data_IF_382499543163
#
_entry.id   IF_382499543163
#
_cell.length_a   1.000
_cell.length_b   1.000
_cell.length_c   1.000
_cell.angle_alpha   90.00
_cell.angle_beta   90.00
_cell.angle_gamma   90.00
#
_symmetry.space_group_name_H-M   'P 1'
#
loop_
_entity.id
_entity.type
_entity.pdbx_description
1 polymer ?
#
# COMPACT_ATOMS: atom_id res chain seq x y z
N UNK A 1 13.34 -37.45 4.01
CA UNK A 1 12.20 -36.75 3.80
C UNK A 1 12.66 -35.82 4.48
N UNK A 2 13.39 -34.85 4.22
CA UNK A 2 13.98 -33.35 4.76
C UNK A 2 12.67 -32.73 4.27
N UNK A 3 11.51 -31.96 5.17
CA UNK A 3 10.26 -31.30 5.09
C UNK A 3 11.30 -30.21 4.61
N UNK A 4 10.55 -29.57 3.03
CA UNK A 4 11.01 -28.17 2.08
C UNK A 4 9.78 -27.26 2.84
N UNK A 5 10.57 -26.01 3.10
CA UNK A 5 9.66 -24.80 3.37
C UNK A 5 8.75 -24.78 4.44
N UNK A 6 9.34 -24.60 5.80
CA UNK A 6 8.49 -23.65 6.82
C UNK A 6 8.84 -21.99 5.65
N UNK A 7 7.77 -21.53 5.93
CA UNK A 7 7.72 -19.89 5.12
C UNK A 7 8.83 -19.30 6.50
N UNK A 8 9.87 -18.53 5.64
CA UNK A 8 10.46 -17.79 6.60
C UNK A 8 9.78 -17.03 7.65
N UNK A 9 10.46 -16.62 9.04
CA UNK A 9 9.36 -16.23 9.74
C UNK A 9 8.62 -15.12 9.24
N UNK A 10 7.16 -15.22 9.46
CA UNK A 10 6.47 -14.41 8.59
C UNK A 10 6.62 -12.85 9.51
N UNK A 11 7.15 -11.75 8.91
CA UNK A 11 7.27 -10.48 9.20
C UNK A 11 7.00 -9.36 8.18
N UNK A 12 6.38 -8.61 8.83
CA UNK A 12 5.57 -7.23 8.21
C UNK A 12 7.04 -6.26 7.04
N UNK A 13 8.09 -6.75 7.45
CA UNK A 13 9.45 -6.43 6.21
C UNK A 13 9.02 -7.95 4.64
N UNK A 14 8.98 -8.96 5.50
CA UNK A 14 8.74 -10.08 4.41
C UNK A 14 7.51 -9.53 3.32
N UNK A 15 6.36 -9.34 4.20
CA UNK A 15 5.29 -8.84 3.21
C UNK A 15 5.26 -7.60 2.30
N UNK A 16 6.00 -6.63 3.00
CA UNK A 16 6.09 -5.39 2.18
C UNK A 16 6.87 -5.61 0.86
N UNK A 17 8.10 -6.76 1.41
CA UNK A 17 8.97 -7.15 -0.07
C UNK A 17 8.41 -7.77 -1.55
N UNK A 18 7.22 -9.06 -0.74
CA UNK A 18 6.70 -9.55 -1.55
C UNK A 18 5.37 -8.52 -2.79
N UNK A 19 4.90 -7.62 -1.90
CA UNK A 19 4.15 -6.76 -2.29
C UNK A 19 4.77 -5.85 -3.69
N UNK A 20 6.52 -5.72 -3.43
CA UNK A 20 6.51 -4.91 -4.27
C UNK A 20 7.17 -5.63 -5.13
N UNK A 21 7.67 -7.21 -4.97
CA UNK A 21 7.77 -7.51 -6.12
C UNK A 21 6.75 -7.95 -7.22
N UNK A 22 5.23 -8.52 -6.62
CA UNK A 22 4.56 -8.19 -7.08
C UNK A 22 4.04 -7.34 -8.37
N UNK A 23 3.87 -6.05 -7.79
CA UNK A 23 4.33 -4.87 -8.38
C UNK A 23 5.46 -4.63 -9.66
N UNK A 24 5.94 -5.36 -9.11
CA UNK A 24 7.35 -5.12 -10.04
C UNK A 24 7.38 -6.21 -10.97
N UNK A 25 6.72 -7.15 -10.98
CA UNK A 25 6.36 -8.45 -12.28
C UNK A 25 5.51 -7.93 -12.84
N UNK A 26 4.66 -7.20 -12.62
CA UNK A 26 3.50 -6.18 -13.25
C UNK A 26 4.14 -5.02 -14.08
N UNK A 27 4.57 -4.58 -13.94
CA UNK A 27 4.88 -3.05 -14.35
C UNK A 27 6.79 -3.02 -14.29
N UNK A 28 6.79 -1.99 -15.70
CA UNK A 28 8.64 -2.32 -16.07
C UNK A 28 8.92 -1.10 -14.88
N UNK A 29 9.07 -1.03 -13.03
CA UNK A 29 9.61 -0.25 -12.28
C UNK A 29 10.47 0.85 -12.51
N UNK A 30 11.62 0.36 -13.29
CA UNK A 30 12.62 1.27 -13.68
C UNK A 30 12.50 2.83 -14.43
N UNK A 31 11.48 2.84 -14.73
CA UNK A 31 10.62 4.17 -15.57
C UNK A 31 10.12 5.18 -14.27
N UNK A 32 9.49 4.79 -13.07
CA UNK A 32 8.94 5.41 -12.46
C UNK A 32 9.88 5.72 -11.32
N UNK A 33 9.59 7.18 -10.72
CA UNK A 33 10.41 7.74 -9.59
C UNK A 33 9.56 7.18 -8.31
N UNK A 34 8.88 7.13 -8.06
CA UNK A 34 7.67 6.52 -7.37
C UNK A 34 6.97 5.04 -7.38
N UNK A 35 6.54 4.40 -6.89
CA UNK A 35 5.15 3.63 -6.08
C UNK A 35 4.44 4.02 -4.81
N UNK A 36 3.20 4.16 -5.07
CA UNK A 36 2.19 4.00 -3.67
C UNK A 36 1.40 2.69 -3.99
N UNK A 37 1.55 2.07 -2.93
CA UNK A 37 0.25 0.71 -2.50
C UNK A 37 -1.27 1.18 -1.43
N UNK A 38 -1.81 0.97 -2.10
CA UNK A 38 -3.01 0.95 -0.90
C UNK A 38 -3.70 -0.03 -0.67
N UNK A 39 -3.49 -0.76 0.86
CA UNK A 39 -4.42 -1.76 1.05
C UNK A 39 -5.61 -2.01 2.10
N UNK A 40 -6.66 -1.60 1.61
CA UNK A 40 -7.76 -1.31 2.68
C UNK A 40 -8.47 -3.22 3.63
N UNK A 41 -8.76 -2.61 4.71
CA UNK A 41 -9.24 -3.93 5.63
C UNK A 41 -10.92 -3.24 5.83
N UNK A 42 -12.00 -3.33 5.54
CA UNK A 42 -12.93 -2.89 5.95
C UNK A 42 -14.29 -3.13 6.02
N UNK A 43 -14.83 -3.33 7.15
CA UNK A 43 -16.18 -4.23 6.61
C UNK A 43 -16.73 -5.20 6.09
N UNK A 44 -15.55 -6.19 6.22
CA UNK A 44 -15.51 -7.30 5.69
C UNK A 44 -14.91 -7.71 4.52
N UNK A 45 -14.74 -6.44 3.81
CA UNK A 45 -14.30 -6.21 2.24
C UNK A 45 -12.86 -6.08 2.62
N UNK A 46 -11.78 -6.55 1.68
CA UNK A 46 -10.78 -6.13 1.13
C UNK A 46 -10.70 -5.76 -0.10
N UNK A 47 -9.37 -4.52 -0.21
CA UNK A 47 -9.14 -4.15 -1.94
C UNK A 47 -7.93 -4.08 -2.26
N UNK A 48 -7.41 -3.66 -2.92
CA UNK A 48 -5.36 -3.46 -3.09
C UNK A 48 -5.99 -2.46 -4.67
N UNK A 49 -5.01 -1.73 -4.11
CA UNK A 49 -4.70 -0.77 -5.19
C UNK A 49 -3.32 0.30 -5.08
N UNK A 50 -3.00 0.51 -6.38
CA UNK A 50 -1.41 1.16 -6.38
C UNK A 50 -1.11 2.10 -7.83
N UNK A 51 -0.66 3.13 -7.61
CA UNK A 51 -0.59 4.57 -8.64
C UNK A 51 0.99 4.41 -8.64
N UNK A 52 1.18 5.16 -9.61
CA UNK A 52 2.80 4.79 -9.89
C UNK A 52 3.11 6.61 -10.66
N UNK A 53 4.49 6.90 -10.28
CA UNK A 53 4.60 8.83 -10.37
C UNK A 53 5.89 8.30 -11.75
N UNK A 54 5.70 8.80 -12.73
CA UNK A 54 6.70 9.15 -14.12
C UNK A 54 7.91 10.39 -13.33
N UNK A 55 8.91 10.51 -14.34
CA UNK A 55 9.51 11.14 -13.96
C UNK A 55 9.46 13.10 -14.25
N UNK A 56 8.20 12.93 -14.90
CA UNK A 56 7.28 14.38 -15.19
C UNK A 56 6.35 14.47 -14.73
N UNK A 57 5.89 14.19 -13.10
CA UNK A 57 4.93 14.11 -12.17
C UNK A 57 3.72 13.85 -13.09
N UNK A 58 3.73 12.94 -13.97
CA UNK A 58 2.52 12.15 -14.45
C UNK A 58 1.64 11.01 -13.66
N UNK A 59 1.10 11.06 -13.01
CA UNK A 59 0.15 10.09 -12.56
C UNK A 59 0.10 8.72 -13.24
N UNK A 60 0.08 6.88 -13.41
CA UNK A 60 -0.86 6.36 -13.73
C UNK A 60 -1.31 5.76 -12.84
N UNK A 61 -2.50 5.29 -12.80
CA UNK A 61 -3.11 4.68 -12.21
C UNK A 61 -3.03 3.36 -12.72
N UNK A 62 -3.13 2.26 -12.02
CA UNK A 62 -3.02 0.85 -12.71
C UNK A 62 -3.96 -0.10 -11.87
N UNK A 63 -5.12 -0.37 -12.35
CA UNK A 63 -6.25 -1.33 -12.52
C UNK A 63 -5.84 -2.76 -12.63
N UNK A 64 -5.55 -3.77 -11.55
CA UNK A 64 -5.15 -4.78 -11.21
C UNK A 64 -5.96 -5.55 -12.22
N UNK A 65 -6.98 -5.47 -12.58
CA UNK A 65 -8.28 -6.28 -13.53
C UNK A 65 -7.53 -6.54 -14.79
N UNK A 66 -6.64 -6.72 -15.55
CA UNK A 66 -6.43 -6.79 -16.68
C UNK A 66 -5.95 -8.69 -16.71
N UNK A 67 -6.43 -8.90 -18.16
CA UNK A 67 -6.75 -10.51 -18.27
C UNK A 67 -5.61 -11.11 -17.93
N UNK A 68 -4.32 -10.95 -18.14
CA UNK A 68 -2.69 -10.83 -17.82
C UNK A 68 -2.63 -10.98 -16.46
N UNK A 69 -3.39 -10.25 -15.19
CA UNK A 69 -2.93 -10.47 -14.62
C UNK A 69 -3.81 -10.92 -12.94
N UNK A 70 -4.30 -12.09 -14.03
CA UNK A 70 -5.50 -12.99 -12.86
C UNK A 70 -5.21 -13.70 -11.85
N UNK A 71 -5.43 -13.25 -10.24
CA UNK A 71 -4.85 -13.75 -9.20
C UNK A 71 -3.67 -13.07 -8.50
N UNK A 72 -3.46 -11.71 -9.08
CA UNK A 72 -2.80 -10.66 -8.41
C UNK A 72 -3.28 -9.96 -6.75
N UNK A 73 -4.24 -9.56 -7.26
CA UNK A 73 -5.29 -9.08 -6.09
C UNK A 73 -5.67 -9.90 -4.86
N UNK A 74 -5.85 -11.26 -5.52
CA UNK A 74 -5.60 -12.54 -4.15
C UNK A 74 -4.08 -12.43 -3.20
N UNK A 75 -3.34 -11.99 -4.21
CA UNK A 75 -1.76 -12.47 -3.28
C UNK A 75 -1.70 -11.30 -2.43
N UNK A 76 -1.82 -9.35 -3.46
CA UNK A 76 -1.45 -8.66 -2.55
C UNK A 76 -3.05 -8.64 -1.41
N UNK A 77 -3.57 -8.98 -1.29
CA UNK A 77 -5.05 -9.18 -0.30
C UNK A 77 -4.39 -9.99 0.70
N UNK A 78 -4.07 -11.38 0.27
CA UNK A 78 -3.14 -12.12 1.10
C UNK A 78 -2.04 -11.82 2.10
N UNK A 79 -1.11 -10.81 1.29
CA UNK A 79 -0.13 -10.20 2.19
C UNK A 79 -0.03 -9.41 3.12
N UNK A 80 -1.54 -8.35 2.86
CA UNK A 80 -2.16 -7.61 3.61
C UNK A 80 -2.60 -8.08 5.01
N UNK A 81 -3.22 -9.19 4.85
CA UNK A 81 -3.67 -10.26 5.86
C UNK A 81 -2.99 -10.78 6.74
N UNK A 82 -1.85 -11.48 5.99
CA UNK A 82 -0.52 -12.01 6.93
C UNK A 82 0.26 -10.68 7.42
N UNK A 83 -0.09 -9.44 7.00
CA UNK A 83 0.45 -8.35 8.03
C UNK A 83 -0.35 -8.01 9.40
N UNK A 84 -1.63 -8.21 9.31
CA UNK A 84 -2.62 -7.94 9.96
C UNK A 84 -2.63 -9.33 10.98
N UNK A 85 -2.87 -10.31 10.65
CA UNK A 85 -1.82 -11.99 11.29
C UNK A 85 -0.51 -11.90 12.22
N UNK A 86 0.21 -11.11 11.72
CA UNK A 86 1.35 -10.89 12.35
C UNK A 86 1.37 -9.50 13.61
N UNK A 87 0.69 -8.62 12.87
CA UNK A 87 0.26 -7.95 14.24
C UNK A 87 -0.74 -8.31 15.38
N UNK A 88 -1.86 -9.24 15.12
CA UNK A 88 -2.59 -9.61 16.54
C UNK A 88 -1.52 -10.72 17.25
N UNK A 89 -0.46 -11.51 16.04
CA UNK A 89 0.27 -12.53 17.66
C UNK A 89 0.98 -11.28 18.03
N UNK A 90 1.52 -10.35 17.52
CA UNK A 90 2.40 -9.24 18.71
C UNK A 90 1.17 -8.62 19.97
N UNK A 91 0.06 -8.98 19.97
CA UNK A 91 -0.63 -8.12 20.61
C UNK A 91 -0.65 -6.80 20.09
N UNK A 92 -0.99 -6.48 18.86
CA UNK A 92 -0.85 -5.16 18.70
C UNK A 92 -1.81 -5.26 17.59
N UNK A 93 -2.41 -3.76 17.86
CA UNK A 93 -4.48 -3.49 17.12
C UNK A 93 -3.46 -3.16 15.51
N UNK A 94 -4.38 -4.16 15.07
CA UNK A 94 -4.95 -4.53 13.93
C UNK A 94 -5.26 -3.17 12.76
N UNK A 95 -4.50 -2.82 11.59
CA UNK A 95 -4.92 -1.75 10.58
C UNK A 95 -6.07 -2.06 10.01
N UNK A 96 -6.66 -0.74 9.53
CA UNK A 96 -7.76 -0.85 8.88
C UNK A 96 -7.23 -0.39 7.16
N UNK A 97 -6.22 0.55 7.43
CA UNK A 97 -5.78 0.50 5.93
C UNK A 97 -4.11 1.13 6.47
N UNK A 98 -3.16 0.52 5.37
CA UNK A 98 -2.04 0.17 4.76
C UNK A 98 -1.44 1.28 3.64
N UNK A 99 -0.73 2.04 4.09
CA UNK A 99 -0.15 2.94 2.71
C UNK A 99 0.76 2.67 2.60
N UNK A 100 1.93 2.33 1.58
CA UNK A 100 3.07 1.73 1.41
C UNK A 100 3.91 2.56 0.05
N UNK A 101 4.89 4.03 0.38
CA UNK A 101 5.18 4.75 -0.90
C UNK A 101 6.73 4.03 -0.80
N UNK A 102 7.13 3.31 -2.09
CA UNK A 102 8.28 3.12 -2.73
C UNK A 102 9.03 4.00 -3.34
N UNK A 103 10.15 4.38 -3.01
CA UNK A 103 10.86 5.41 -3.60
C UNK A 103 11.98 4.62 -4.24
N UNK A 104 12.66 5.47 -5.25
CA UNK A 104 13.75 4.86 -5.66
C UNK A 104 14.97 5.51 -6.05
N UNK A 105 15.95 4.91 -5.04
CA UNK A 105 17.38 6.11 -4.79
C UNK A 105 18.24 5.47 -5.36
N UNK A 106 18.89 5.62 -6.68
CA UNK A 106 19.69 4.54 -7.13
C UNK A 106 19.80 3.01 -7.33
N UNK A 107 20.73 2.46 -6.72
CA UNK A 107 20.14 1.41 -6.63
C UNK A 107 19.16 0.58 -4.92
N UNK A 108 19.32 1.53 -4.51
CA UNK A 108 18.24 1.05 -3.15
C UNK A 108 16.83 1.26 -3.87
N UNK A 109 15.98 0.75 -3.12
CA UNK A 109 14.17 0.49 -3.00
C UNK A 109 14.05 1.04 -1.28
N UNK A 110 13.68 2.17 -1.26
CA UNK A 110 13.39 2.53 0.20
C UNK A 110 11.89 2.15 0.19
N UNK A 111 10.96 1.90 1.17
CA UNK A 111 9.95 1.70 1.42
C UNK A 111 9.29 2.44 2.92
N UNK A 112 8.58 3.46 3.10
CA UNK A 112 8.35 4.54 3.68
C UNK A 112 6.61 3.86 4.05
N UNK A 113 5.78 3.00 5.00
CA UNK A 113 5.15 2.51 5.16
C UNK A 113 4.14 3.33 6.41
N UNK A 114 3.07 3.74 6.47
CA UNK A 114 1.69 4.34 6.79
C UNK A 114 0.80 3.13 7.37
N UNK A 115 0.39 2.78 8.72
CA UNK A 115 -0.47 2.27 8.83
C UNK A 115 -1.99 3.02 9.74
N UNK A 116 -3.29 3.17 9.28
CA UNK A 116 -4.16 3.77 9.49
C UNK A 116 -4.95 2.77 10.00
N UNK A 117 -5.68 3.31 10.99
CA UNK A 117 -6.74 2.33 12.15
C UNK A 117 -8.17 3.07 12.03
N UNK A 118 -8.50 4.08 10.86
CA UNK A 118 -9.78 4.51 10.72
C UNK A 118 -10.83 3.18 10.18
N UNK A 119 -12.01 3.46 10.27
CA UNK A 119 -12.80 2.66 9.79
C UNK A 119 -13.80 3.56 8.85
N UNK A 120 -13.31 4.31 7.76
CA UNK A 120 -13.75 4.75 6.67
C UNK A 120 -15.16 5.17 6.62
N UNK A 121 -15.69 3.53 6.42
CA UNK A 121 -17.55 3.51 6.41
C UNK A 121 -17.95 3.78 7.56
N UNK A 122 -17.80 2.97 9.03
CA UNK A 122 -18.36 3.46 9.94
C UNK A 122 -18.39 4.39 10.35
N UNK A 123 -17.00 5.78 10.05
CA UNK A 123 -17.33 7.20 10.37
C UNK A 123 -17.92 7.87 9.28
N UNK A 124 -19.30 7.52 8.14
CA UNK A 124 -19.66 7.75 6.89
C UNK A 124 -19.04 8.24 6.22
N UNK A 125 -17.66 8.03 5.91
CA UNK A 125 -17.44 7.92 5.00
C UNK A 125 -16.95 6.95 3.77
N UNK A 126 -17.63 7.32 2.52
CA UNK A 126 -17.18 5.99 1.34
C UNK A 126 -16.69 5.53 0.80
N UNK A 127 -16.53 4.58 1.11
CA UNK A 127 -14.41 3.79 0.52
C UNK A 127 -13.97 3.88 -0.56
N UNK A 128 -15.15 4.81 -1.77
CA UNK A 128 -14.40 5.03 -3.05
C UNK A 128 -14.01 6.85 -2.72
N UNK A 129 -14.11 7.42 -1.45
CA UNK A 129 -12.69 8.47 -1.19
C UNK A 129 -11.55 8.14 -0.54
N UNK A 130 -11.48 6.96 -0.34
CA UNK A 130 -10.70 6.94 0.27
C UNK A 130 -9.29 7.10 0.14
N UNK A 131 -8.88 5.95 -1.73
CA UNK A 131 -8.08 6.30 -2.51
C UNK A 131 -7.69 7.53 -2.76
N UNK A 132 -8.45 8.84 -2.62
CA UNK A 132 -7.99 10.37 -3.31
C UNK A 132 -7.66 10.89 -1.52
N UNK A 133 -8.04 10.40 -0.76
CA UNK A 133 -7.47 11.08 0.36
C UNK A 133 -6.20 10.54 0.57
N UNK A 134 -5.59 9.17 0.35
CA UNK A 134 -4.49 8.67 0.65
C UNK A 134 -4.07 9.67 -0.89
N UNK A 135 -3.80 9.83 -1.55
CA UNK A 135 -3.47 10.55 -2.70
C UNK A 135 -2.80 11.97 -2.77
N UNK A 136 -4.45 12.54 -2.04
CA UNK A 136 -3.88 13.78 -1.81
C UNK A 136 -3.15 14.26 -0.39
N UNK A 137 -2.85 13.23 0.49
CA UNK A 137 -2.29 12.87 1.80
C UNK A 137 -0.52 12.91 1.46
N UNK A 138 0.17 12.04 0.32
CA UNK A 138 0.99 11.44 -0.06
C UNK A 138 1.64 12.58 -1.13
N UNK A 139 0.96 13.24 -1.88
CA UNK A 139 1.25 13.95 -3.43
C UNK A 139 0.37 15.49 -3.42
N UNK A 140 -0.15 15.72 -2.77
CA UNK A 140 -1.26 16.63 -2.70
C UNK A 140 -2.40 16.52 -3.25
N UNK A 141 -3.30 18.29 -3.10
CA UNK A 141 -4.77 17.88 -3.59
C UNK A 141 -4.71 17.85 -5.33
N UNK A 142 -3.12 18.31 -6.00
CA UNK A 142 -3.30 18.45 -7.48
C UNK A 142 -3.85 17.61 -8.02
N UNK A 143 -3.90 16.31 -7.54
CA UNK A 143 -3.95 14.82 -8.35
C UNK A 143 -5.49 14.39 -7.97
N UNK A 144 -6.20 14.86 -7.19
CA UNK A 144 -7.80 14.46 -6.52
C UNK A 144 -8.00 15.12 -8.15
N UNK A 145 -9.63 14.27 -7.83
CA UNK A 145 -10.56 14.82 -9.00
C UNK A 145 -11.73 15.97 -8.32
N UNK A 146 -11.93 16.67 -8.97
CA UNK A 146 -12.59 17.88 -8.40
C UNK A 146 -13.55 16.80 -7.79
N UNK A 147 -14.28 15.98 -8.17
CA UNK A 147 -15.35 15.21 -7.15
C UNK A 147 -14.75 14.34 -6.08
N UNK A 148 -13.94 14.27 -6.30
CA UNK A 148 -12.97 13.42 -4.88
C UNK A 148 -12.81 14.71 -3.74
N UNK A 149 -12.36 15.65 -4.24
CA UNK A 149 -11.78 17.26 -3.50
C UNK A 149 -13.01 17.31 -2.38
N UNK A 150 -13.91 17.40 -2.56
CA UNK A 150 -15.01 17.28 -1.12
C UNK A 150 -14.76 16.37 -0.58
N UNK A 151 -14.99 15.04 -0.69
CA UNK A 151 -14.87 14.02 0.13
C UNK A 151 -13.32 13.87 1.02
N UNK A 152 -12.40 14.32 0.09
CA UNK A 152 -10.89 14.24 1.01
C UNK A 152 -11.32 15.75 1.77
N UNK A 153 -11.31 16.65 1.91
CA UNK A 153 -11.61 17.86 2.37
C UNK A 153 -12.18 17.68 4.11
N UNK A 154 -13.43 16.85 3.80
CA UNK A 154 -14.17 16.06 4.81
C UNK A 154 -13.23 14.86 6.00
N UNK A 155 -12.90 13.96 5.18
CA UNK A 155 -11.73 12.72 5.70
C UNK A 155 -10.52 13.86 6.32
N UNK A 156 -10.13 14.88 6.18
CA UNK A 156 -9.17 15.41 6.30
C UNK A 156 -8.94 16.25 7.72
N UNK A 157 -10.57 16.73 7.61
CA UNK A 157 -11.00 17.34 9.22
C UNK A 157 -11.10 16.60 10.17
N UNK A 158 -12.12 15.08 9.52
CA UNK A 158 -12.36 14.33 10.65
C UNK A 158 -10.92 13.82 11.21
N UNK A 159 -10.12 13.17 10.12
CA UNK A 159 -8.48 12.77 10.80
C UNK A 159 -7.88 13.31 11.39
N UNK A 160 -7.86 14.93 11.48
CA UNK A 160 -7.18 15.75 12.36
C UNK A 160 -7.84 15.94 13.58
N UNK A 161 -8.78 16.14 13.67
CA UNK A 161 -9.71 16.14 15.04
C UNK A 161 -9.27 14.74 15.14
N UNK A 162 -8.78 14.15 15.23
CA UNK A 162 -8.77 12.49 15.71
C UNK A 162 -6.81 12.06 15.51
N UNK A 163 -6.16 12.34 15.44
CA UNK A 163 -4.79 12.41 15.11
C UNK A 163 -4.35 11.14 15.76
N UNK A 164 -4.79 10.68 17.21
CA UNK A 164 -4.28 10.01 17.89
C UNK A 164 -3.99 8.30 16.82
N UNK A 165 -5.11 8.54 15.66
CA UNK A 165 -5.68 7.20 15.25
C UNK A 165 -4.93 6.79 14.01
N UNK A 166 -3.71 7.83 13.71
CA UNK A 166 -3.27 7.64 12.36
C UNK A 166 -1.21 8.48 13.01
N UNK A 167 -0.96 6.88 13.17
CA UNK A 167 0.49 6.84 13.51
C UNK A 167 1.29 5.58 13.53
N UNK A 168 1.48 4.82 12.67
CA UNK A 168 2.86 4.17 12.65
C UNK A 168 3.60 4.35 11.10
N UNK A 169 4.73 5.24 11.15
CA UNK A 169 5.87 5.34 10.09
C UNK A 169 6.85 4.45 10.60
N UNK A 170 6.97 3.43 9.63
CA UNK A 170 7.85 2.43 9.34
C UNK A 170 8.57 2.53 7.92
N UNK A 171 10.20 2.40 8.05
CA UNK A 171 11.18 2.63 7.09
C UNK A 171 11.96 1.35 6.91
N UNK A 172 11.78 0.80 5.60
CA UNK A 172 12.46 -0.46 5.44
C UNK A 172 13.83 -0.20 3.87
N UNK A 173 14.36 -0.66 4.02
CA UNK A 173 15.59 -0.30 2.86
C UNK A 173 15.89 -1.32 2.04
N UNK A 174 15.86 -2.03 0.85
CA UNK A 174 15.96 -2.87 -0.18
C UNK A 174 17.09 -2.81 -0.47
N UNK A 175 18.35 -3.63 -0.77
CA UNK A 175 19.27 -3.28 -2.29
C UNK A 175 18.56 -3.74 -3.72
N UNK A 176 18.51 -3.16 -4.51
CA UNK A 176 18.48 -3.69 -5.91
C UNK A 176 19.51 -4.58 -6.57
N UNK A 177 19.36 -5.87 -5.45
CA UNK A 177 20.21 -6.74 -6.05
C UNK A 177 20.01 -7.35 -7.50
N UNK A 178 20.20 -7.02 -8.46
CA UNK A 178 20.36 -7.47 -9.74
C UNK A 178 20.65 -9.01 -9.51
N UNK A 179 19.37 -9.82 -8.49
CA UNK A 179 19.30 -11.33 -8.45
C UNK A 179 18.99 -11.46 -9.89
N UNK A 180 19.40 -11.68 -11.14
CA UNK A 180 19.20 -11.98 -12.64
C UNK A 180 20.09 -12.73 -12.65
N UNK A 181 21.32 -13.50 -12.16
CA UNK A 181 22.16 -14.10 -12.82
C UNK A 181 21.87 -15.81 -12.42
N UNK A 182 22.15 -16.37 -13.97
CA UNK A 182 21.61 -17.87 -14.50
C UNK A 182 20.39 -18.69 -14.50
#
# INVERSE_FOLDING_TARGET
MKDKTAKPNLTMEYEIKDIYKIIDDLIDTSIYQRIFFLGEISGGITSTDFWCIEEDDKISDFVTYEEGNEGTDDKLTADILEMNQFLTQKNMKNFNQIFIEYTFQKEEIVANVALDYFDWPEEGFAMYGVPDYYLSKALGEKYVTNFGMENVEKMTKYAESHEAETAFNYQFKNERKDEYEI
#
